data_IF_646256051024
#
_entry.id   IF_646256051024
#
_cell.length_a   1.000
_cell.length_b   1.000
_cell.length_c   1.000
_cell.angle_alpha   90.00
_cell.angle_beta   90.00
_cell.angle_gamma   90.00
#
_symmetry.space_group_name_H-M   'P 1'
#
loop_
_entity.id
_entity.type
_entity.pdbx_description
1 polymer ?
#
# COMPACT_ATOMS: atom_id res chain seq x y z
N UNK A 1 -14.00 -13.81 1.17
CA UNK A 1 -14.40 -12.69 0.85
C UNK A 1 -13.38 -12.24 -0.69
N UNK A 2 -14.01 -12.36 -1.80
CA UNK A 2 -12.81 -12.12 -3.19
C UNK A 2 -12.59 -10.42 -3.14
N UNK A 3 -11.71 -10.01 -3.38
CA UNK A 3 -11.63 -8.65 -3.80
C UNK A 3 -11.53 -8.21 -5.37
N UNK A 4 -12.35 -6.97 -5.97
CA UNK A 4 -12.10 -6.55 -6.89
C UNK A 4 -10.70 -6.72 -7.24
N UNK A 5 -10.40 -6.81 -8.59
CA UNK A 5 -9.07 -7.14 -9.02
C UNK A 5 -9.19 -7.19 -10.58
N UNK A 6 -8.31 -6.30 -11.24
CA UNK A 6 -7.48 -6.62 -12.60
C UNK A 6 -6.35 -7.47 -12.34
N UNK A 7 -6.53 -8.49 -13.77
CA UNK A 7 -5.21 -9.39 -14.19
C UNK A 7 -4.30 -9.31 -15.07
N UNK A 8 -3.34 -8.82 -15.35
CA UNK A 8 -2.46 -9.25 -16.47
C UNK A 8 -1.77 -10.15 -16.34
N UNK A 9 -2.47 -10.72 -17.22
CA UNK A 9 -1.99 -12.29 -17.45
C UNK A 9 -0.75 -12.89 -18.28
N UNK A 10 0.44 -13.24 -18.01
CA UNK A 10 1.20 -13.65 -18.96
C UNK A 10 1.58 -15.06 -18.86
N UNK A 11 1.18 -15.76 -19.80
CA UNK A 11 1.65 -17.37 -19.58
C UNK A 11 2.53 -17.88 -19.38
N UNK A 12 3.73 -17.38 -19.88
CA UNK A 12 5.44 -17.23 -19.47
C UNK A 12 5.93 -16.92 -17.89
N UNK A 13 5.00 -16.07 -17.53
CA UNK A 13 5.51 -15.73 -15.65
C UNK A 13 5.69 -16.90 -14.96
N UNK A 14 6.67 -16.74 -14.28
CA UNK A 14 7.19 -17.60 -13.32
C UNK A 14 7.08 -17.07 -11.79
N UNK A 15 6.06 -16.08 -11.82
CA UNK A 15 6.08 -15.21 -10.52
C UNK A 15 5.14 -14.49 -10.70
N UNK A 16 4.33 -14.31 -9.80
CA UNK A 16 2.75 -13.46 -9.26
C UNK A 16 3.02 -12.57 -8.33
N UNK A 17 2.32 -10.92 -9.01
CA UNK A 17 2.65 -10.53 -8.04
C UNK A 17 1.23 -9.73 -7.93
N UNK A 18 0.92 -9.30 -6.65
CA UNK A 18 -0.11 -8.58 -6.10
C UNK A 18 -0.37 -7.38 -5.82
N UNK A 19 -0.49 -6.33 -6.01
CA UNK A 19 -0.77 -5.11 -5.90
C UNK A 19 -1.93 -4.14 -5.22
N UNK A 20 -1.29 -3.59 -3.92
CA UNK A 20 -2.51 -3.35 -3.48
C UNK A 20 -2.24 -1.57 -3.03
N UNK A 21 -3.37 -1.03 -3.41
CA UNK A 21 -2.92 0.79 -3.52
C UNK A 21 -2.97 1.49 -1.98
N UNK A 22 -2.86 2.77 -2.15
CA UNK A 22 -3.01 3.41 -0.93
C UNK A 22 -4.78 4.07 -0.50
N UNK A 23 -4.71 4.55 0.55
CA UNK A 23 -5.95 5.61 1.05
C UNK A 23 -6.52 6.47 -0.23
N UNK A 24 -7.79 6.38 -0.36
CA UNK A 24 -7.95 7.22 -1.46
C UNK A 24 -8.05 6.47 -2.77
N UNK A 25 -7.14 6.17 -3.51
CA UNK A 25 -6.82 5.21 -4.29
C UNK A 25 -8.03 4.14 -4.87
N UNK A 26 -7.51 3.72 -5.79
CA UNK A 26 -8.68 2.05 -6.45
C UNK A 26 -7.02 1.77 -7.14
N UNK A 27 -7.30 0.05 -7.38
CA UNK A 27 -6.63 -0.69 -8.16
C UNK A 27 -5.80 0.10 -9.52
N UNK A 28 -6.50 1.07 -10.33
CA UNK A 28 -6.16 1.64 -11.59
C UNK A 28 -4.78 2.94 -11.46
N UNK A 29 -4.70 3.46 -9.94
CA UNK A 29 -2.96 3.86 -9.33
C UNK A 29 -2.06 3.09 -9.91
N UNK A 30 -2.05 2.15 -9.78
CA UNK A 30 -1.49 0.72 -9.56
C UNK A 30 -0.97 0.61 -11.01
N UNK A 31 -1.64 0.90 -12.34
CA UNK A 31 -1.21 0.35 -13.70
C UNK A 31 -0.34 0.93 -14.29
N UNK A 32 -0.19 2.33 -13.98
CA UNK A 32 1.45 3.24 -14.19
C UNK A 32 2.73 2.04 -14.25
N UNK A 33 2.66 1.41 -12.80
CA UNK A 33 3.81 0.86 -11.98
C UNK A 33 4.24 -0.38 -12.74
N UNK A 34 2.91 -1.07 -13.02
CA UNK A 34 2.59 -2.47 -13.68
C UNK A 34 2.94 -2.00 -15.37
N UNK A 35 2.59 -0.91 -15.69
CA UNK A 35 3.54 -0.64 -16.88
C UNK A 35 5.05 -0.90 -17.46
N UNK A 36 5.22 -0.02 -15.98
CA UNK A 36 6.76 0.46 -16.23
C UNK A 36 7.47 -1.36 -16.18
N UNK A 37 7.45 -1.83 -15.32
CA UNK A 37 7.65 -3.39 -15.09
C UNK A 37 7.71 -4.27 -15.76
N UNK A 38 6.82 -4.41 -16.79
CA UNK A 38 6.22 -4.98 -17.89
C UNK A 38 7.24 -4.44 -19.17
N UNK A 39 7.29 -3.28 -19.59
CA UNK A 39 8.56 -2.79 -20.16
C UNK A 39 9.98 -3.62 -19.94
N UNK A 40 10.24 -3.40 -18.75
CA UNK A 40 11.85 -3.96 -17.95
C UNK A 40 11.64 -5.56 -17.92
N UNK A 41 10.41 -6.37 -17.42
CA UNK A 41 10.95 -7.91 -17.40
C UNK A 41 9.23 -8.53 -17.94
N UNK A 42 9.58 -9.93 -18.71
CA UNK A 42 7.59 -10.48 -18.45
C UNK A 42 8.26 -11.64 -17.73
N UNK A 43 8.64 -11.60 -16.89
CA UNK A 43 8.77 -12.69 -15.84
C UNK A 43 7.30 -12.56 -14.73
N UNK A 44 6.86 -11.89 -14.85
CA UNK A 44 5.55 -11.76 -13.76
C UNK A 44 4.19 -11.70 -14.26
N UNK A 45 3.13 -12.21 -13.91
CA UNK A 45 2.17 -11.40 -13.98
C UNK A 45 1.83 -10.74 -12.66
N UNK A 46 0.55 -9.66 -12.81
CA UNK A 46 0.29 -9.13 -11.92
C UNK A 46 -1.33 -8.81 -11.68
N UNK A 47 -1.58 -8.55 -10.60
CA UNK A 47 -2.86 -8.57 -10.11
C UNK A 47 -3.14 -7.43 -9.63
N UNK A 48 -3.77 -6.32 -9.88
CA UNK A 48 -4.23 -4.91 -9.32
C UNK A 48 -5.30 -5.32 -8.63
N UNK A 49 -5.11 -4.49 -7.67
CA UNK A 49 -6.28 -5.51 -6.81
C UNK A 49 -7.22 -4.17 -5.94
N UNK A 50 -8.62 -3.79 -5.67
CA UNK A 50 -8.86 -2.60 -4.80
C UNK A 50 -9.22 -2.99 -3.72
N UNK A 51 -8.65 -2.52 -2.57
CA UNK A 51 -8.32 -2.59 -0.96
C UNK A 51 -10.04 -2.84 -0.51
N UNK A 52 -10.24 -3.19 0.19
CA UNK A 52 -11.89 -3.55 1.23
C UNK A 52 -12.20 -1.49 1.36
N UNK A 53 -12.95 -1.36 0.95
CA UNK A 53 -14.00 -0.38 1.77
C UNK A 53 -12.97 0.89 0.37
N UNK A 54 -13.01 0.23 -0.59
CA UNK A 54 -11.83 0.96 -2.03
C UNK A 54 -12.51 0.21 -3.64
N UNK A 55 -12.99 1.32 -4.50
CA UNK A 55 -13.65 0.82 -5.97
C UNK A 55 -14.62 0.41 -5.89
N UNK A 56 -14.17 -0.70 -6.18
CA UNK A 56 -15.46 -1.94 -6.66
C UNK A 56 -15.39 -3.12 -5.46
N UNK A 57 -14.73 -2.83 -4.54
CA UNK A 57 -14.58 -3.67 -3.03
C UNK A 57 -15.18 -2.75 -2.30
N UNK A 58 -15.37 -1.41 -2.58
CA UNK A 58 -16.21 -0.94 -1.47
C UNK A 58 -17.20 -1.12 -0.21
N UNK A 59 -17.66 -2.53 -0.81
CA UNK A 59 -18.85 -2.85 0.13
C UNK A 59 -18.51 -3.93 0.96
N UNK A 60 -16.93 -3.96 0.56
CA UNK A 60 -16.59 -4.68 2.02
C UNK A 60 -16.16 -4.55 3.00
N UNK A 61 -16.36 -3.73 3.87
CA UNK A 61 -16.23 -3.82 5.27
C UNK A 61 -15.39 -4.58 6.53
N UNK A 62 -13.79 -4.33 6.88
CA UNK A 62 -13.13 -5.21 7.64
C UNK A 62 -11.99 -4.29 7.99
N UNK A 63 -11.62 -4.27 8.97
CA UNK A 63 -10.14 -3.82 9.67
C UNK A 63 -8.91 -4.40 8.57
N UNK A 64 -7.68 -3.91 9.31
CA UNK A 64 -6.57 -4.41 8.52
C UNK A 64 -6.21 -5.37 8.52
N UNK A 65 -6.61 -6.30 9.97
CA UNK A 65 -6.45 -7.83 9.70
C UNK A 65 -7.62 -8.58 8.28
N UNK A 66 -8.48 -8.51 8.83
CA UNK A 66 -9.39 -8.80 8.00
C UNK A 66 -9.22 -8.42 6.11
N UNK A 67 -8.94 -7.44 6.08
CA UNK A 67 -8.36 -6.50 5.12
C UNK A 67 -7.23 -8.13 4.60
N UNK A 68 -6.11 -8.15 5.53
CA UNK A 68 -5.29 -9.07 4.96
C UNK A 68 -5.64 -10.39 4.73
N UNK A 69 -6.42 -10.93 5.20
CA UNK A 69 -7.08 -12.50 4.91
C UNK A 69 -7.99 -12.39 3.78
N UNK A 70 -8.63 -11.55 3.26
CA UNK A 70 -9.30 -11.29 2.24
C UNK A 70 -8.48 -10.72 0.80
N UNK A 71 -7.25 -10.18 0.93
CA UNK A 71 -6.52 -10.20 0.10
C UNK A 71 -6.04 -11.87 0.03
N UNK A 72 -5.57 -12.19 0.91
CA UNK A 72 -4.69 -13.56 0.45
C UNK A 72 -5.66 -14.46 0.31
N UNK A 73 -7.03 -14.33 0.06
CA UNK A 73 -8.20 -15.26 -0.35
C UNK A 73 -8.42 -15.04 -2.05
N UNK A 74 -8.20 -13.63 -2.06
CA UNK A 74 -8.23 -13.05 -3.74
C UNK A 74 -7.09 -13.66 -4.58
N UNK A 75 -5.74 -13.63 -3.62
CA UNK A 75 -4.36 -13.62 -4.56
C UNK A 75 -3.55 -15.05 -4.02
N UNK A 76 -4.00 -15.84 -2.96
CA UNK A 76 -3.09 -16.85 -3.06
C UNK A 76 -1.91 -16.75 -2.66
N UNK A 77 -0.97 -17.98 -3.00
CA UNK A 77 0.57 -17.57 -3.15
C UNK A 77 0.63 -16.84 -4.29
N UNK A 78 1.45 -15.55 -3.95
CA UNK A 78 2.17 -14.49 -4.61
C UNK A 78 3.32 -13.69 -3.70
N UNK A 79 4.01 -12.58 -4.49
CA UNK A 79 4.58 -11.68 -4.07
C UNK A 79 3.61 -10.39 -3.78
N UNK A 80 3.68 -10.04 -2.58
CA UNK A 80 2.82 -8.69 -2.27
C UNK A 80 3.19 -7.42 -1.85
N UNK A 81 2.97 -6.51 -2.91
CA UNK A 81 2.82 -5.01 -3.29
C UNK A 81 2.29 -4.55 -2.90
N UNK A 82 2.89 -3.25 -1.44
CA UNK A 82 1.28 -2.30 -1.27
C UNK A 82 1.89 -1.08 -0.89
N UNK A 83 1.54 -0.10 -1.07
CA UNK A 83 1.66 1.07 -0.86
C UNK A 83 0.90 1.93 0.24
N UNK A 84 1.62 2.77 0.86
CA UNK A 84 1.14 3.27 2.22
C UNK A 84 0.20 2.67 3.05
N UNK A 85 -1.42 2.37 2.91
CA UNK A 85 -1.93 1.69 3.70
C UNK A 85 -2.18 0.39 3.07
N UNK A 86 -2.10 0.38 1.52
CA UNK A 86 -2.04 -1.22 1.01
C UNK A 86 -0.59 -2.09 1.62
N UNK A 87 0.99 -1.30 2.20
CA UNK A 87 1.77 -1.69 2.66
C UNK A 87 0.90 -2.43 3.97
N UNK A 88 0.37 -1.59 4.99
CA UNK A 88 0.09 -2.15 5.99
C UNK A 88 -0.71 -3.36 6.14
N UNK A 89 -1.35 -3.48 4.81
CA UNK A 89 -2.76 -4.58 4.63
C UNK A 89 -1.64 -5.95 4.29
N UNK A 90 -0.54 -5.50 3.08
CA UNK A 90 0.33 -6.32 3.14
C UNK A 90 1.35 -6.64 4.03
N UNK A 91 2.16 -6.22 4.74
CA UNK A 91 2.45 -6.62 6.11
C UNK A 91 1.63 -7.79 6.86
N UNK A 92 0.54 -7.05 7.32
CA UNK A 92 -0.03 -7.68 7.96
C UNK A 92 -0.65 -9.70 7.04
N UNK A 93 -0.96 -9.33 6.11
CA UNK A 93 -1.10 -10.54 5.15
C UNK A 93 -0.04 -11.42 4.84
N UNK A 94 1.60 -10.62 5.56
CA UNK A 94 3.14 -11.82 5.52
C UNK A 94 3.45 -12.22 6.90
N UNK A 95 2.74 -11.54 7.58
CA UNK A 95 2.65 -11.95 8.99
C UNK A 95 1.95 -12.81 9.51
N UNK A 96 0.48 -13.09 9.29
CA UNK A 96 -0.96 -13.58 9.21
C UNK A 96 -0.85 -15.30 8.58
N UNK A 97 -0.06 -14.97 7.18
CA UNK A 97 -0.23 -16.12 6.05
C UNK A 97 1.19 -15.80 5.82
N UNK A 98 2.40 -16.20 6.33
CA UNK A 98 3.62 -16.25 5.75
C UNK A 98 3.91 -17.70 4.65
N UNK A 99 2.91 -18.37 4.28
CA UNK A 99 3.18 -19.82 3.31
C UNK A 99 2.81 -18.79 2.01
N UNK A 100 1.98 -18.03 2.28
CA UNK A 100 1.38 -17.45 1.33
C UNK A 100 1.97 -16.37 0.28
N UNK A 101 2.81 -15.73 1.25
CA UNK A 101 3.35 -14.46 0.94
C UNK A 101 5.27 -14.83 0.39
N UNK A 102 5.03 -14.93 -0.62
CA UNK A 102 6.49 -15.24 -1.47
C UNK A 102 7.54 -14.48 -1.30
N UNK A 103 6.86 -13.00 -1.18
CA UNK A 103 7.79 -11.62 -1.20
C UNK A 103 7.22 -10.45 -0.96
N UNK A 104 8.10 -9.25 0.02
CA UNK A 104 7.09 -8.50 0.36
C UNK A 104 7.76 -7.23 -0.37
N UNK A 105 6.89 -6.50 -0.55
CA UNK A 105 7.17 -4.59 -1.25
C UNK A 105 6.52 -4.00 -0.75
N UNK A 106 7.04 -2.90 0.59
CA UNK A 106 6.49 -1.83 0.79
C UNK A 106 7.08 -0.80 0.61
N UNK A 107 6.17 0.40 -0.16
CA UNK A 107 6.25 1.14 -0.64
C UNK A 107 5.59 2.34 0.23
N UNK A 108 6.20 3.57 1.41
CA UNK A 108 6.22 3.97 2.27
C UNK A 108 5.27 3.59 3.36
N UNK A 109 5.59 2.22 3.87
CA UNK A 109 4.81 1.57 4.95
C UNK A 109 5.12 2.05 5.85
N UNK A 110 4.45 1.59 7.45
CA UNK A 110 4.43 1.56 8.30
C UNK A 110 4.59 0.20 9.28
N UNK A 111 5.04 0.09 10.22
CA UNK A 111 4.65 -1.34 11.25
C UNK A 111 3.54 -1.05 12.37
N UNK A 112 3.09 0.55 12.36
CA UNK A 112 1.85 0.65 13.23
C UNK A 112 2.56 1.91 14.39
N UNK A 113 1.96 2.14 15.37
CA UNK A 113 2.24 3.20 16.63
C UNK A 113 2.67 2.28 17.69
N UNK A 114 3.78 2.81 18.01
CA UNK A 114 4.03 1.33 19.17
C UNK A 114 3.41 2.04 20.56
N UNK A 115 3.41 3.37 20.95
CA UNK A 115 2.64 4.02 21.97
C UNK A 115 1.44 4.27 21.58
N UNK A 116 1.01 3.84 23.09
CA UNK A 116 -0.67 3.79 23.23
C UNK A 116 -1.15 4.99 23.06
N UNK A 117 -0.98 6.28 23.62
CA UNK A 117 -1.49 7.08 23.50
C UNK A 117 -1.41 7.78 22.35
N UNK A 118 -0.23 7.69 21.85
CA UNK A 118 0.01 8.54 20.24
C UNK A 118 -1.02 7.47 19.32
N UNK A 119 -1.07 6.57 19.35
CA UNK A 119 -2.25 5.78 18.61
C UNK A 119 -3.50 6.19 18.79
N UNK A 120 -3.87 6.44 19.96
CA UNK A 120 -5.10 6.76 19.75
C UNK A 120 -5.06 8.16 19.90
N UNK A 121 -4.74 9.28 20.15
CA UNK A 121 -4.69 10.37 19.81
C UNK A 121 -4.67 10.09 17.78
N UNK A 122 -4.08 9.71 17.31
CA UNK A 122 -4.15 9.02 15.75
C UNK A 122 -5.61 8.06 15.11
N UNK A 123 -6.43 7.42 16.09
CA UNK A 123 -7.22 7.17 16.17
C UNK A 123 -8.61 8.25 15.88
N UNK A 124 -8.49 9.09 17.23
CA UNK A 124 -9.34 10.12 17.38
C UNK A 124 -9.02 11.21 16.36
N UNK A 125 -7.79 11.33 15.27
CA UNK A 125 -7.84 12.30 14.11
C UNK A 125 -8.56 11.51 12.87
N UNK A 126 -8.50 10.52 13.46
CA UNK A 126 -8.55 9.63 11.67
C UNK A 126 -10.65 9.29 11.67
N UNK A 127 -10.61 9.70 13.09
CA UNK A 127 -11.93 9.59 13.39
C UNK A 127 -12.83 10.97 12.76
N UNK A 128 -12.01 12.09 13.11
CA UNK A 128 -12.58 13.34 13.22
C UNK A 128 -12.37 13.64 11.21
N UNK A 129 -11.05 13.27 10.60
CA UNK A 129 -10.95 13.09 9.07
C UNK A 129 -12.21 12.18 8.85
N UNK A 130 -12.82 11.25 8.94
CA UNK A 130 -13.80 10.47 8.74
C UNK A 130 -15.14 11.04 9.04
N UNK A 131 -15.37 11.82 9.77
CA UNK A 131 -16.64 12.76 9.82
C UNK A 131 -16.28 14.17 8.77
N UNK A 132 -15.25 14.66 8.53
CA UNK A 132 -14.88 15.29 7.72
C UNK A 132 -15.31 15.06 6.37
N UNK A 133 -14.98 13.56 5.55
CA UNK A 133 -14.78 13.64 4.64
C UNK A 133 -16.56 12.69 4.25
N UNK A 134 -17.69 12.72 5.42
CA UNK A 134 -18.79 12.54 4.86
C UNK A 134 -19.99 14.06 5.05
N UNK A 135 -18.99 15.08 5.91
CA UNK A 135 -19.58 15.87 5.77
C UNK A 135 -19.76 16.93 4.60
N UNK A 136 -18.19 16.96 3.74
CA UNK A 136 -17.59 17.80 2.95
C UNK A 136 -18.09 16.89 1.53
N UNK A 137 -18.15 15.74 1.46
CA UNK A 137 -18.25 14.48 -0.04
C UNK A 137 -17.04 14.17 -0.83
N UNK A 138 -16.89 13.27 -1.15
CA UNK A 138 -15.45 12.56 -2.20
C UNK A 138 -14.88 13.34 -2.81
N UNK A 139 -15.31 14.78 -3.82
CA UNK A 139 -14.89 15.28 -4.42
C UNK A 139 -14.02 16.93 -3.72
N UNK A 140 -14.38 16.98 -2.99
CA UNK A 140 -14.18 18.06 -1.94
C UNK A 140 -12.79 17.85 -1.08
N UNK A 141 -13.45 16.36 -0.39
CA UNK A 141 -12.21 15.75 0.21
C UNK A 141 -10.87 15.31 -0.20
N UNK A 142 -11.22 14.86 -1.65
CA UNK A 142 -9.88 14.25 -2.27
C UNK A 142 -9.52 15.89 -2.79
N UNK A 143 -9.80 17.05 -3.39
CA UNK A 143 -8.81 17.82 -3.18
C UNK A 143 -8.06 18.31 -2.02
N UNK A 144 -9.07 18.79 -0.93
CA UNK A 144 -8.06 18.94 0.28
C UNK A 144 -7.11 17.32 0.27
N UNK A 145 -7.15 16.61 0.49
CA UNK A 145 -6.24 15.25 0.56
C UNK A 145 -5.32 15.49 -0.15
N UNK A 146 -5.53 15.65 -1.23
CA UNK A 146 -4.24 15.71 -2.29
C UNK A 146 -3.21 17.46 -1.89
N UNK A 147 -3.96 18.14 -1.65
CA UNK A 147 -3.23 19.30 -1.21
C UNK A 147 -2.15 19.21 0.07
N UNK A 148 -2.41 17.87 0.65
CA UNK A 148 -1.30 18.26 1.84
C UNK A 148 -0.17 17.96 1.57
N UNK A 149 1.07 18.42 2.35
CA UNK A 149 2.64 18.49 1.66
C UNK A 149 3.33 17.11 1.58
N UNK A 150 2.71 16.03 2.23
CA UNK A 150 3.13 14.90 1.65
C UNK A 150 3.57 14.18 0.57
N UNK A 151 1.92 15.24 -0.20
CA UNK A 151 1.54 15.03 -1.96
C UNK A 151 2.13 16.29 -3.27
N UNK A 152 3.67 16.62 -2.54
CA UNK A 152 3.32 18.14 -3.08
C UNK A 152 4.06 17.66 -4.41
N UNK A 153 4.68 16.25 -4.42
CA UNK A 153 5.77 15.71 -5.49
C UNK A 153 5.21 14.88 -6.62
N UNK A 154 3.90 14.57 -6.12
CA UNK A 154 2.76 14.25 -6.58
C UNK A 154 2.54 15.14 -8.85
N UNK A 155 2.32 14.12 -9.48
CA UNK A 155 1.99 14.89 -10.66
C UNK A 155 0.50 14.76 -10.15
N UNK A 156 0.18 16.23 -11.43
CA UNK A 156 -1.34 16.62 -11.59
C UNK A 156 -1.53 15.74 -12.79
N UNK A 157 -2.24 14.91 -12.08
CA UNK A 157 -3.35 13.52 -13.06
C UNK A 157 -4.66 13.94 -12.76
N UNK A 158 -5.42 14.75 -13.63
CA UNK A 158 -6.89 14.50 -13.88
C UNK A 158 -7.59 13.10 -13.90
N UNK A 159 -7.08 12.47 -14.21
CA UNK A 159 -7.60 10.98 -14.64
C UNK A 159 -7.28 10.27 -13.25
N UNK A 160 -6.34 10.57 -12.28
CA UNK A 160 -6.26 9.61 -11.02
C UNK A 160 -7.07 10.23 -10.34
N UNK A 161 -6.81 11.63 -9.90
CA UNK A 161 -8.44 12.50 -9.40
C UNK A 161 -9.69 12.29 -9.69
N UNK A 162 -10.20 11.64 -10.68
CA UNK A 162 -11.33 11.10 -11.14
C UNK A 162 -11.41 9.95 -10.68
N UNK A 163 -10.44 9.21 -10.74
CA UNK A 163 -10.55 7.86 -10.24
C UNK A 163 -10.71 7.71 -8.77
N UNK A 164 -9.42 8.57 -7.66
CA UNK A 164 -10.41 8.80 -6.34
C UNK A 164 -11.41 9.47 -6.17
N UNK A 165 -12.15 9.84 -7.20
CA UNK A 165 -13.47 10.37 -7.00
C UNK A 165 -14.49 9.37 -6.79
N UNK A 166 -14.40 7.94 -7.73
CA UNK A 166 -15.18 7.13 -7.55
C UNK A 166 -15.71 6.39 -6.36
N UNK A 167 -15.05 6.39 -5.26
CA UNK A 167 -14.86 6.51 -4.06
C UNK A 167 -16.05 6.79 -3.50
N UNK A 168 -17.30 5.97 -2.24
CA UNK A 168 -17.78 7.11 -1.74
C UNK A 168 -17.34 7.78 -0.40
N UNK A 169 -17.77 8.71 -0.08
CA UNK A 169 -17.46 9.54 0.75
C UNK A 169 -17.78 8.34 2.69
N UNK A 170 -19.08 7.69 2.14
CA UNK A 170 -18.79 6.99 3.35
C UNK A 170 -18.38 5.27 3.26
N UNK A 171 -17.67 5.23 2.61
CA UNK A 171 -16.49 3.88 2.32
C UNK A 171 -15.20 4.52 2.74
N UNK A 172 -14.64 5.73 2.41
CA UNK A 172 -13.62 6.65 2.76
C UNK A 172 -13.45 6.38 4.25
N UNK A 173 -14.67 7.04 4.70
CA UNK A 173 -15.02 7.61 6.21
C UNK A 173 -14.83 6.14 7.08
N UNK A 174 -15.42 4.70 6.30
CA UNK A 174 -15.75 3.79 6.80
C UNK A 174 -14.03 3.07 7.45
N UNK A 175 -13.17 3.27 6.18
CA UNK A 175 -11.70 3.00 5.70
C UNK A 175 -11.13 3.76 6.95
N UNK A 176 -11.13 4.78 7.53
CA UNK A 176 -10.17 6.10 8.27
C UNK A 176 -10.98 5.25 9.58
N UNK A 177 -12.17 5.14 9.65
CA UNK A 177 -12.32 4.37 11.34
C UNK A 177 -11.96 2.59 11.38
N UNK A 178 -12.16 2.07 10.54
CA UNK A 178 -11.53 0.47 10.77
C UNK A 178 -10.14 0.21 10.41
N UNK A 179 -9.59 0.98 9.11
CA UNK A 179 -8.16 0.75 8.80
C UNK A 179 -7.21 1.98 9.05
N UNK A 180 -7.90 2.75 10.06
CA UNK A 180 -6.54 4.08 9.81
C UNK A 180 -5.29 3.06 10.64
N UNK A 181 -4.34 4.62 10.72
CA UNK A 181 -3.07 3.81 11.85
C UNK A 181 -3.08 3.94 12.72
N UNK A 182 -4.23 4.46 13.57
CA UNK A 182 -4.44 4.72 14.94
C UNK A 182 -5.51 3.23 15.47
N UNK A 183 -6.30 2.75 14.73
CA UNK A 183 -6.61 1.32 14.96
C UNK A 183 -5.45 -0.33 14.90
N UNK A 184 -4.88 0.61 13.89
CA UNK A 184 -3.88 -0.78 13.66
C UNK A 184 -3.13 -1.39 15.05
N UNK A 185 -2.71 -2.41 15.52
CA UNK A 185 -1.97 -3.14 16.43
C UNK A 185 -0.24 -2.90 15.77
N UNK A 186 0.90 -2.51 16.66
CA UNK A 186 2.27 -2.50 16.25
C UNK A 186 2.09 -3.80 16.23
N UNK A 187 2.87 -3.85 15.11
CA UNK A 187 3.80 -4.78 14.83
C UNK A 187 5.46 -4.97 14.77
N UNK A 188 5.89 -3.77 15.35
CA UNK A 188 7.23 -3.61 14.90
C UNK A 188 7.82 -4.84 16.03
N UNK A 189 7.13 -5.74 17.25
CA UNK A 189 8.05 -6.68 17.46
C UNK A 189 7.99 -8.03 16.72
N UNK A 190 7.21 -7.93 15.52
CA UNK A 190 6.43 -8.80 14.87
C UNK A 190 7.63 -9.35 14.18
N UNK A 191 7.95 -8.32 13.34
CA UNK A 191 9.14 -8.49 12.24
C UNK A 191 10.51 -8.69 11.98
N UNK A 192 10.81 -9.28 13.00
CA UNK A 192 12.53 -10.50 13.20
C UNK A 192 11.34 -11.55 12.88
N UNK A 193 9.84 -11.96 12.81
CA UNK A 193 9.63 -13.36 12.26
C UNK A 193 9.37 -13.49 10.87
N UNK A 194 9.67 -12.57 9.98
CA UNK A 194 9.06 -12.33 8.44
C UNK A 194 10.37 -13.06 8.06
N UNK A 195 10.24 -14.37 7.25
CA UNK A 195 10.74 -15.60 6.67
C UNK A 195 11.24 -15.11 5.08
N UNK A 196 10.05 -14.24 4.53
CA UNK A 196 10.60 -14.30 3.32
C UNK A 196 11.83 -12.97 2.85
N UNK A 197 11.78 -13.19 1.50
CA UNK A 197 12.42 -11.44 1.16
C UNK A 197 11.90 -10.47 1.18
N UNK A 198 12.21 -9.25 1.62
CA UNK A 198 11.68 -8.07 2.09
C UNK A 198 12.27 -6.92 1.37
N UNK A 199 11.52 -6.19 0.17
CA UNK A 199 11.63 -4.91 -0.47
C UNK A 199 11.27 -3.27 0.30
N UNK A 200 12.17 -2.64 1.46
CA UNK A 200 11.48 -1.64 1.68
C UNK A 200 11.54 -0.57 0.76
N UNK A 201 10.55 0.06 0.35
CA UNK A 201 11.35 1.54 -0.49
C UNK A 201 10.08 2.80 0.30
N UNK A 202 11.32 4.02 0.21
CA UNK A 202 10.74 5.12 0.56
C UNK A 202 10.98 5.97 -0.54
N UNK A 203 10.83 7.52 -0.27
CA UNK A 203 11.06 8.65 -1.09
C UNK A 203 11.74 9.29 -0.29
N UNK A 204 12.99 10.13 -0.51
CA UNK A 204 13.80 10.75 0.36
C UNK A 204 13.23 11.89 0.88
N UNK A 205 12.15 12.88 0.35
CA UNK A 205 11.55 13.93 0.52
C UNK A 205 10.33 13.43 1.72
N UNK A 206 10.19 12.39 2.04
CA UNK A 206 9.01 11.77 3.27
C UNK A 206 10.24 10.87 4.44
N UNK A 207 10.76 12.06 4.79
CA UNK A 207 11.51 11.77 5.76
C UNK A 207 10.57 11.10 7.19
N UNK A 208 9.75 10.95 7.62
CA UNK A 208 8.91 10.41 8.47
C UNK A 208 9.12 8.25 8.11
N UNK A 209 8.31 8.86 6.97
CA UNK A 209 8.46 6.98 6.17
C UNK A 209 9.79 6.79 5.68
N UNK A 210 10.87 7.33 5.63
CA UNK A 210 12.39 7.20 5.31
C UNK A 210 12.62 6.34 6.68
N UNK A 211 12.27 7.47 8.29
CA UNK A 211 13.02 6.85 9.37
C UNK A 211 11.96 4.99 9.73
N UNK A 212 10.69 4.84 8.86
CA UNK A 212 10.06 3.75 9.37
C UNK A 212 10.83 2.61 8.43
N UNK A 213 10.94 2.74 7.18
CA UNK A 213 12.01 1.72 6.13
C UNK A 213 13.28 1.67 6.56
N UNK A 214 14.13 2.70 7.55
CA UNK A 214 15.40 1.98 7.98
C UNK A 214 15.15 1.33 9.22
N UNK A 215 14.14 1.56 9.95
CA UNK A 215 13.95 0.73 11.44
C UNK A 215 13.43 -0.53 10.75
N UNK A 216 12.35 -0.49 10.06
CA UNK A 216 11.92 -2.02 9.55
C UNK A 216 13.10 -2.74 8.86
N UNK A 217 13.67 -2.12 8.61
CA UNK A 217 15.29 -2.80 7.80
C UNK A 217 15.97 -3.88 8.84
N UNK A 218 16.15 -2.56 10.24
CA UNK A 218 17.07 -3.08 11.50
C UNK A 218 16.42 -4.27 11.59
N UNK A 219 15.44 -4.18 11.78
CA UNK A 219 14.63 -5.36 12.52
C UNK A 219 14.34 -6.79 11.88
N UNK A 220 14.13 -6.36 10.72
CA UNK A 220 13.91 -7.54 9.35
C UNK A 220 15.22 -8.57 9.77
N UNK A 221 16.27 -7.31 9.49
CA UNK A 221 17.54 -7.79 9.07
C UNK A 221 17.68 -8.57 7.81
N UNK A 222 18.27 -9.80 7.88
CA UNK A 222 18.92 -10.29 6.28
C UNK A 222 18.20 -10.18 5.35
N UNK A 223 16.99 -10.18 5.68
CA UNK A 223 15.59 -11.03 4.69
C UNK A 223 15.13 -9.80 4.03
N UNK A 224 16.17 -8.42 4.39
CA UNK A 224 15.39 -7.12 4.26
C UNK A 224 16.29 -6.37 3.30
N UNK A 225 15.61 -5.81 2.36
CA UNK A 225 16.47 -4.86 1.28
C UNK A 225 15.82 -3.52 1.02
N UNK A 226 16.53 -1.94 1.42
CA UNK A 226 15.83 -1.14 1.63
C UNK A 226 16.83 -0.40 0.38
N UNK A 227 15.43 0.30 -0.08
CA UNK A 227 15.42 1.45 -1.17
C UNK A 227 14.98 2.80 -1.02
N UNK A 228 16.18 4.03 -0.71
CA UNK A 228 15.38 5.46 -0.31
C UNK A 228 15.23 6.03 -2.02
N UNK A 229 14.48 6.54 -2.46
CA UNK A 229 14.52 7.12 -3.82
C UNK A 229 14.73 8.54 -3.69
N UNK A 230 15.44 9.04 -4.68
CA UNK A 230 16.02 10.35 -4.70
C UNK A 230 14.59 11.44 -5.57
N UNK A 231 14.29 12.37 -5.15
CA UNK A 231 13.58 13.61 -5.92
C UNK A 231 11.90 12.79 -5.52
N UNK A 232 11.84 11.98 -4.62
CA UNK A 232 10.48 11.14 -4.29
C UNK A 232 9.90 11.63 -3.34
N UNK A 233 8.77 11.89 -2.87
CA UNK A 233 8.14 11.97 -1.99
C UNK A 233 7.10 10.54 -1.47
N UNK A 234 5.73 10.52 -1.02
CA UNK A 234 5.22 10.00 -0.03
C UNK A 234 5.12 8.85 -1.16
N UNK A 235 3.92 9.35 -2.25
CA UNK A 235 3.40 8.29 -3.01
C UNK A 235 4.85 8.34 -4.59
N UNK A 236 6.03 7.29 -4.33
CA UNK A 236 7.12 6.58 -4.90
C UNK A 236 6.98 6.10 -6.10
N UNK A 237 6.06 5.56 -6.26
CA UNK A 237 5.50 4.82 -7.71
C UNK A 237 4.69 5.78 -8.00
N UNK A 238 4.38 6.88 -8.14
CA UNK A 238 3.38 7.74 -9.05
C UNK A 238 4.53 8.90 -9.28
N UNK A 239 5.00 9.06 -8.29
CA UNK A 239 6.28 10.18 -8.94
C UNK A 239 7.36 9.53 -9.42
N UNK A 240 8.09 8.44 -9.40
CA UNK A 240 9.06 8.03 -10.13
C UNK A 240 9.07 6.59 -10.50
N UNK A 241 8.01 6.39 -10.95
CA UNK A 241 7.12 5.32 -11.55
C UNK A 241 8.05 4.14 -12.42
N UNK A 242 8.96 5.14 -13.07
CA UNK A 242 9.91 4.24 -13.95
C UNK A 242 11.48 3.42 -12.95
N UNK A 243 11.76 4.52 -12.28
CA UNK A 243 13.08 3.73 -11.15
C UNK A 243 12.33 2.84 -10.00
N UNK A 244 11.10 3.22 -9.70
CA UNK A 244 10.57 2.28 -8.85
C UNK A 244 10.32 1.16 -9.36
N UNK A 245 9.91 1.25 -10.38
CA UNK A 245 9.74 -0.33 -11.42
C UNK A 245 11.40 -0.78 -11.68
N UNK A 246 12.03 -0.07 -11.75
CA UNK A 246 14.02 -0.78 -11.86
C UNK A 246 13.84 -1.05 -10.51
N UNK A 247 13.77 -0.90 -9.61
CA UNK A 247 13.80 -1.25 -8.04
C UNK A 247 13.45 -2.91 -7.78
N UNK A 248 12.17 -2.39 -8.00
CA UNK A 248 11.25 -3.96 -8.49
C UNK A 248 11.82 -4.97 -8.82
N UNK A 249 11.89 -4.38 -10.27
CA UNK A 249 12.20 -5.72 -11.42
C UNK A 249 13.88 -6.20 -10.61
N UNK A 250 14.36 -5.47 -10.59
CA UNK A 250 15.75 -5.98 -10.07
C UNK A 250 15.75 -6.98 -8.59
N UNK A 251 14.76 -6.64 -7.98
CA UNK A 251 14.66 -6.90 -6.56
C UNK A 251 14.44 -8.77 -6.85
N UNK A 252 13.05 -8.63 -7.55
CA UNK A 252 12.79 -10.18 -8.07
C UNK A 252 13.87 -11.00 -8.80
N UNK A 253 14.96 -10.44 -9.22
CA UNK A 253 15.92 -11.19 -9.76
C UNK A 253 16.63 -11.68 -8.88
N UNK A 254 16.26 -11.65 -7.38
CA UNK A 254 17.26 -12.13 -6.61
C UNK A 254 16.87 -13.03 -5.87
N UNK A 255 15.70 -14.37 -6.24
CA UNK A 255 15.29 -14.99 -5.87
C UNK A 255 14.25 -16.21 -6.50
#
# INVERSE_FOLDING_TARGET
MTLAHDQLANLSATQKIALLHGFTQTRRSTQGLIREMSALSTQFSAMAIDAPLHGESQHIATDVSGAADALVETCGQAIYLGYSMGARICLHAALQHPTEVQGLVLISGTAGIIDPTQRQHRQEADNDLADHVEQVGTQQFIAEWLAKPMFALLPDDPQDIAERCTNSATSLATSLRMCGTGTQQSLWDTLPTLSMPVLLIAGAHDEAFCQHARRMHELIGSNATLHIVQDAGHSVHLEQPRTTAQIVCNWLTTF
#
